data_IF_693059922392
#
_entry.id   IF_693059922392
#
_cell.length_a   1.000
_cell.length_b   1.000
_cell.length_c   1.000
_cell.angle_alpha   90.00
_cell.angle_beta   90.00
_cell.angle_gamma   90.00
#
_symmetry.space_group_name_H-M   'P 1'
#
loop_
_entity.id
_entity.type
_entity.pdbx_description
1 polymer ?
#
# COMPACT_ATOMS: atom_id res chain seq x y z
N UNK A 1 5.01 1.81 12.16
CA UNK A 1 4.26 1.22 11.33
C UNK A 1 4.61 -0.33 11.50
N UNK A 2 4.13 -1.64 12.19
CA UNK A 2 4.48 -3.13 11.77
C UNK A 2 4.22 -3.07 10.16
N UNK A 3 4.63 -4.15 9.85
CA UNK A 3 4.23 -4.62 8.49
C UNK A 3 3.23 -5.03 8.05
N UNK A 4 2.18 -5.50 8.59
CA UNK A 4 0.53 -5.75 8.55
C UNK A 4 -0.15 -4.60 8.46
N UNK A 5 0.53 -3.39 8.81
CA UNK A 5 -0.35 -1.92 8.90
C UNK A 5 -0.68 -1.75 7.16
N UNK A 6 1.04 -1.26 6.92
CA UNK A 6 0.68 -1.16 5.81
C UNK A 6 -0.29 -1.83 4.56
N UNK A 7 0.20 -3.09 4.70
CA UNK A 7 -0.36 -4.34 3.74
C UNK A 7 -2.20 -3.77 3.79
N UNK A 8 -3.47 -3.81 5.27
CA UNK A 8 -4.06 -3.92 5.61
C UNK A 8 -4.61 -2.26 5.09
N UNK A 9 -4.21 -1.28 4.96
CA UNK A 9 -4.51 0.08 4.51
C UNK A 9 -4.32 -0.23 2.80
N UNK A 10 -3.13 -0.55 2.20
CA UNK A 10 -3.61 -0.59 0.89
C UNK A 10 -4.81 -2.21 0.50
N UNK A 11 -4.75 -2.86 0.94
CA UNK A 11 -6.07 -3.67 0.97
C UNK A 11 -7.50 -2.74 1.13
N UNK A 12 -7.61 -1.44 1.34
CA UNK A 12 -8.50 -0.88 1.96
C UNK A 12 -8.38 0.06 0.87
N UNK A 13 -7.88 -0.13 -0.13
CA UNK A 13 -7.47 0.77 -1.29
C UNK A 13 -7.02 2.44 -0.91
N UNK A 14 -6.35 2.53 0.49
CA UNK A 14 -5.06 3.23 0.41
C UNK A 14 -4.14 3.70 -0.12
N UNK A 15 -4.06 5.24 -0.87
CA UNK A 15 -3.20 5.26 -1.46
C UNK A 15 -1.68 4.81 -0.95
N UNK A 16 -0.55 4.86 -2.39
CA UNK A 16 0.47 4.52 -1.71
C UNK A 16 1.14 5.64 -1.14
N UNK A 17 0.84 7.00 -1.66
CA UNK A 17 1.13 7.98 -0.74
C UNK A 17 0.80 8.76 0.51
N UNK A 18 -0.24 7.84 0.47
CA UNK A 18 -0.96 8.16 2.15
C UNK A 18 -0.22 7.01 3.24
N UNK A 19 -0.32 5.96 2.61
CA UNK A 19 0.37 4.87 3.48
C UNK A 19 2.01 5.13 3.55
N UNK A 20 2.55 5.63 2.53
CA UNK A 20 3.93 6.48 2.91
C UNK A 20 4.04 7.51 3.56
N UNK A 21 3.00 8.35 3.91
CA UNK A 21 3.18 9.70 4.85
C UNK A 21 2.43 9.27 5.99
N UNK A 22 1.98 7.66 6.64
CA UNK A 22 1.36 7.62 7.58
C UNK A 22 3.03 6.52 7.98
N UNK A 23 3.44 6.10 6.90
CA UNK A 23 4.85 5.44 7.84
C UNK A 23 5.77 6.12 8.09
N UNK A 24 5.93 7.70 7.85
CA UNK A 24 6.83 8.43 7.81
C UNK A 24 7.56 8.16 7.16
N UNK A 25 7.93 7.47 5.98
CA UNK A 25 9.09 6.80 5.03
C UNK A 25 9.43 7.93 3.87
N UNK A 26 10.57 7.86 4.01
CA UNK A 26 11.13 8.44 2.83
C UNK A 26 10.85 7.98 1.76
N UNK A 27 11.08 8.40 0.34
CA UNK A 27 10.54 7.65 -0.84
C UNK A 27 11.03 6.81 -1.54
N UNK A 28 12.63 6.47 -1.18
CA UNK A 28 13.64 5.45 -0.96
C UNK A 28 13.03 4.63 -0.42
N UNK A 29 12.79 4.73 0.89
CA UNK A 29 12.84 3.87 2.73
C UNK A 29 11.30 3.06 2.00
N UNK A 30 10.71 4.12 1.38
CA UNK A 30 9.13 3.31 0.75
C UNK A 30 9.04 2.19 -0.21
N UNK A 31 10.21 2.85 -1.34
CA UNK A 31 10.36 1.85 -2.33
C UNK A 31 10.66 0.24 -1.80
N UNK A 32 12.00 0.69 -1.17
CA UNK A 32 12.56 -0.47 -0.87
C UNK A 32 11.67 -1.76 0.54
N UNK A 33 10.87 -0.53 0.65
CA UNK A 33 9.83 -1.55 1.88
C UNK A 33 8.90 -2.24 1.15
N UNK A 34 8.08 -1.40 0.10
CA UNK A 34 7.21 -2.25 -0.83
C UNK A 34 7.94 -3.62 -1.72
N UNK A 35 8.91 -3.18 -2.26
CA UNK A 35 9.94 -4.33 -3.15
C UNK A 35 10.28 -5.43 -2.07
N UNK A 36 10.38 -5.56 -0.87
CA UNK A 36 10.61 -6.44 -0.10
C UNK A 36 9.66 -7.04 1.02
N UNK A 37 8.27 -6.68 0.37
CA UNK A 37 7.12 -6.99 0.67
C UNK A 37 5.59 -6.79 0.23
N UNK A 38 5.80 -8.45 -0.83
CA UNK A 38 5.57 -9.03 -1.99
C UNK A 38 3.55 -9.19 -1.91
N UNK A 39 2.87 -9.43 -0.40
CA UNK A 39 1.91 -9.04 -0.46
C UNK A 39 1.47 -7.36 -0.15
N UNK A 40 1.85 -6.45 0.43
CA UNK A 40 2.14 -5.08 -0.05
C UNK A 40 1.81 -4.97 -1.53
N UNK A 41 2.80 -5.21 -1.98
CA UNK A 41 2.80 -4.89 -3.99
C UNK A 41 1.53 -5.49 -4.32
N UNK A 42 1.33 -6.79 -4.15
CA UNK A 42 -0.32 -7.18 -4.86
C UNK A 42 -1.45 -6.28 -4.35
N UNK A 43 -1.24 -5.61 -3.08
CA UNK A 43 -2.48 -5.25 -2.44
C UNK A 43 -2.89 -4.09 -3.47
N UNK A 44 -1.07 -3.17 -3.63
CA UNK A 44 -1.36 -1.83 -4.30
C UNK A 44 -1.33 -2.09 -5.56
N UNK A 45 -1.24 -3.12 -6.39
CA UNK A 45 -1.89 -2.90 -7.55
C UNK A 45 -3.02 -4.07 -8.03
N UNK A 46 -3.76 -4.38 -6.92
CA UNK A 46 -4.80 -5.08 -7.40
C UNK A 46 -6.28 -4.72 -6.21
N UNK A 47 -5.44 -4.29 -5.28
CA UNK A 47 -6.78 -3.69 -4.54
C UNK A 47 -7.51 -2.76 -4.54
N UNK A 48 -7.68 -1.91 -5.35
CA UNK A 48 -7.75 -0.88 -6.20
C UNK A 48 -9.16 -1.09 -7.26
N UNK A 49 -8.81 -2.49 -8.01
CA UNK A 49 -9.67 -2.75 -8.87
C UNK A 49 -11.39 -3.33 -8.41
N UNK A 50 -11.32 -3.37 -6.65
CA UNK A 50 -12.53 -3.80 -6.55
C UNK A 50 -13.39 -2.71 -6.40
N UNK A 51 -13.24 -1.27 -6.68
CA UNK A 51 -14.04 0.08 -6.45
C UNK A 51 -14.46 0.37 -8.08
N UNK A 52 -14.02 -0.28 -9.27
CA UNK A 52 -14.39 0.20 -9.99
C UNK A 52 -15.74 -0.69 -10.86
N UNK A 53 -16.79 -1.01 -10.14
CA UNK A 53 -17.32 -2.43 -10.13
C UNK A 53 -18.89 -1.92 -9.40
N UNK A 54 -19.31 -0.39 -9.80
CA UNK A 54 -20.90 0.13 -9.77
C UNK A 54 -20.56 2.16 -10.52
N UNK A 55 -20.95 2.00 -11.51
CA UNK A 55 -21.89 3.09 -12.00
C UNK A 55 -21.37 3.43 -13.27
#
# INVERSE_FOLDING_TARGET
MRAGGATSLAEHAVSPTLIQAMGRWSSEAFQIYVRKHPVLLHALLFGSDNHHSSM
#
